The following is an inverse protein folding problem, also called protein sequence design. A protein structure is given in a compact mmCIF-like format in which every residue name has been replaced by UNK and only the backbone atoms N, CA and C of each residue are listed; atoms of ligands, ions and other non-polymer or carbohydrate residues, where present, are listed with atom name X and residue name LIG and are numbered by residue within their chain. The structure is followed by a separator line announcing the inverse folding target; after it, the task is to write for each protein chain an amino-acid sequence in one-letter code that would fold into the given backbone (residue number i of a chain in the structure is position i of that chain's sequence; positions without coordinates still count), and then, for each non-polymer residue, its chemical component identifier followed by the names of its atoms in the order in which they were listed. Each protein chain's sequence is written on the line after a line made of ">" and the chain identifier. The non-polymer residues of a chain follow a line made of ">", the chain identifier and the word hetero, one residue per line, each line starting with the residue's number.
data_IF_044923922329
#
_entry.id   IF_044923922329
#
_cell.length_a   1.000
_cell.length_b   1.000
_cell.length_c   1.000
_cell.angle_alpha   90.00
_cell.angle_beta   90.00
_cell.angle_gamma   90.00
#
_symmetry.space_group_name_H-M   'P 1'
#
loop_
_entity.id
_entity.type
_entity.pdbx_description
1 polymer ?
#
# COMPACT_ATOMS: atom_id res chain seq x y z
N UNK A 1 -9.51 -15.44 2.78
CA UNK A 1 -9.35 -15.73 1.69
C UNK A 1 -8.56 -14.96 1.04
N UNK A 2 -6.99 -15.78 0.54
CA UNK A 2 -6.19 -15.08 -0.27
C UNK A 2 -7.06 -14.60 -1.60
N UNK A 3 -6.93 -13.51 -2.09
CA UNK A 3 -7.31 -12.33 -3.16
C UNK A 3 -6.25 -12.76 -4.20
N UNK A 4 -7.17 -12.56 -5.51
CA UNK A 4 -6.33 -13.11 -6.51
C UNK A 4 -5.29 -11.67 -7.25
N UNK A 5 -6.04 -10.30 -6.58
CA UNK A 5 -5.09 -9.27 -6.32
C UNK A 5 -3.62 -9.53 -5.61
N UNK A 6 -3.89 -9.87 -4.42
CA UNK A 6 -2.76 -10.14 -3.57
C UNK A 6 -1.99 -11.08 -4.10
N UNK A 7 -2.40 -12.29 -4.86
CA UNK A 7 -1.40 -13.00 -5.12
C UNK A 7 -0.96 -12.86 -6.51
N UNK A 8 -1.42 -11.37 -7.31
CA UNK A 8 -0.31 -11.01 -8.41
C UNK A 8 0.51 -10.09 -7.70
N UNK A 9 -0.01 -9.37 -6.64
CA UNK A 9 0.82 -8.70 -6.06
C UNK A 9 2.55 -9.64 -5.65
N UNK A 10 2.09 -10.61 -4.86
CA UNK A 10 2.97 -11.17 -4.06
C UNK A 10 4.55 -12.00 -5.37
N UNK A 11 3.49 -12.39 -6.78
CA UNK A 11 4.34 -12.85 -7.38
C UNK A 11 5.25 -12.05 -8.25
N UNK A 12 4.48 -11.20 -8.20
CA UNK A 12 5.69 -9.88 -8.51
C UNK A 12 7.02 -9.46 -7.50
N UNK A 13 6.33 -9.38 -6.28
CA UNK A 13 7.36 -9.25 -5.26
C UNK A 13 8.62 -10.65 -4.75
N UNK A 14 8.12 -11.83 -5.09
CA UNK A 14 8.86 -13.01 -4.92
C UNK A 14 10.28 -13.38 -6.11
N UNK A 15 9.66 -12.06 -7.31
CA UNK A 15 10.90 -11.81 -8.50
C UNK A 15 12.37 -11.05 -7.77
N UNK A 16 11.71 -9.99 -6.84
CA UNK A 16 12.57 -8.98 -6.13
C UNK A 16 13.36 -9.50 -5.10
N UNK A 17 12.95 -10.17 -4.03
CA UNK A 17 13.38 -10.61 -2.75
C UNK A 17 12.47 -11.90 -1.90
N UNK A 18 12.73 -12.19 -0.90
CA UNK A 18 12.47 -13.10 -0.14
C UNK A 18 10.86 -12.12 0.18
N UNK A 19 9.80 -13.37 0.94
CA UNK A 19 8.76 -12.49 1.67
C UNK A 19 8.38 -13.28 2.65
N UNK A 20 7.88 -12.78 3.51
CA UNK A 20 7.17 -12.37 5.19
C UNK A 20 6.18 -12.34 5.04
N UNK A 21 5.00 -12.70 5.25
CA UNK A 21 3.57 -12.11 5.18
C UNK A 21 3.09 -12.19 6.26
N UNK A 22 2.68 -11.18 7.03
CA UNK A 22 1.58 -11.38 8.17
C UNK A 22 0.05 -10.41 7.38
N UNK A 23 -0.85 -10.80 8.32
CA UNK A 23 -2.33 -10.66 8.13
C UNK A 23 -2.96 -10.26 9.12
N UNK A 24 -3.58 -9.07 9.25
CA UNK A 24 -4.37 -8.52 10.00
C UNK A 24 -6.21 -9.49 9.40
N UNK A 25 -5.94 -10.76 9.27
CA UNK A 25 -6.73 -11.44 9.09
C UNK A 25 -6.81 -12.80 9.64
N UNK A 26 -7.64 -13.72 9.98
CA UNK A 26 -7.57 -15.18 10.11
C UNK A 26 -7.86 -15.75 8.34
N UNK A 27 -6.89 -16.60 7.78
CA UNK A 27 -6.75 -17.16 6.64
C UNK A 27 -8.12 -18.40 6.81
N UNK A 28 -8.48 -19.04 5.82
CA UNK A 28 -9.75 -19.99 5.86
C UNK A 28 -8.56 -21.59 5.54
N UNK A 29 -9.02 -22.33 6.28
CA UNK A 29 -8.21 -23.96 5.66
C UNK A 29 -7.85 -23.59 4.08
N UNK A 30 -6.66 -24.32 3.37
CA UNK A 30 -6.26 -24.28 2.51
C UNK A 30 -5.65 -22.99 1.81
N UNK A 31 -6.29 -21.52 2.08
CA UNK A 31 -5.77 -20.63 1.55
C UNK A 31 -4.55 -20.24 2.19
N UNK A 32 -3.56 -20.90 2.57
CA UNK A 32 -2.26 -20.07 2.84
C UNK A 32 -1.81 -20.84 2.42
N UNK A 33 -1.86 -22.28 1.50
CA UNK A 33 -1.27 -23.40 0.79
C UNK A 33 -1.52 -22.82 -0.83
N UNK A 34 -2.08 -21.47 -1.34
CA UNK A 34 -1.98 -20.86 -2.57
C UNK A 34 -0.99 -19.87 -2.68
N UNK A 35 -0.29 -19.91 -1.15
CA UNK A 35 1.03 -18.63 -1.08
C UNK A 35 2.54 -19.75 -0.92
N UNK A 36 2.23 -20.62 -0.72
CA UNK A 36 3.65 -21.83 -0.84
C UNK A 36 4.30 -21.26 -2.40
N UNK A 37 5.52 -21.12 -2.11
CA UNK A 37 6.68 -20.84 -3.06
C UNK A 37 6.42 -19.13 -3.75
N UNK A 38 5.68 -18.42 -2.85
CA UNK A 38 5.72 -16.93 -2.98
C UNK A 38 6.23 -16.41 -1.37
N UNK A 39 5.90 -16.96 -0.83
CA UNK A 39 6.37 -16.71 0.47
C UNK A 39 7.14 -17.74 1.44
N UNK A 40 7.87 -17.47 2.28
CA UNK A 40 9.03 -17.87 2.80
C UNK A 40 7.98 -18.35 4.07
N UNK A 41 7.96 -17.17 4.49
CA UNK A 41 6.50 -17.48 6.02
C UNK A 41 5.31 -16.43 5.29
N UNK A 42 4.02 -17.52 5.94
CA UNK A 42 2.63 -16.71 5.66
C UNK A 42 2.17 -17.40 7.15
N UNK A 43 1.80 -15.56 8.00
CA UNK A 43 0.80 -16.10 8.57
C UNK A 43 -0.43 -15.17 8.62
N UNK A 44 -1.56 -15.48 9.43
CA UNK A 44 -3.08 -14.44 9.30
C UNK A 44 -3.47 -14.65 11.01
N UNK A 45 -4.12 -13.79 11.38
CA UNK A 45 -4.34 -13.83 13.06
C UNK A 45 -4.81 -12.56 13.31
N UNK A 46 -6.35 -12.26 13.50
CA UNK A 46 -6.63 -10.95 13.77
C UNK A 46 -5.98 -10.34 14.90
N UNK A 47 -5.40 -9.25 14.63
CA UNK A 47 -5.00 -8.09 15.75
C UNK A 47 -5.49 -6.77 15.98
N UNK A 48 -5.54 -6.44 14.84
CA UNK A 48 -6.63 -5.00 14.92
C UNK A 48 -5.42 -3.83 15.55
N UNK A 49 -4.02 -4.15 14.76
CA UNK A 49 -2.85 -3.04 15.12
C UNK A 49 -3.11 -2.42 13.75
N UNK A 50 -3.88 -2.36 12.67
CA UNK A 50 -3.93 -2.39 11.15
C UNK A 50 -2.06 -2.60 10.81
N UNK A 51 -1.93 -2.04 9.45
CA UNK A 51 -0.70 -2.60 8.92
C UNK A 51 0.54 -2.81 9.68
N UNK A 52 0.92 -1.77 10.51
CA UNK A 52 1.72 -1.35 10.86
C UNK A 52 1.85 -2.81 12.42
N UNK A 53 0.47 -3.50 12.34
CA UNK A 53 0.48 -4.79 13.28
C UNK A 53 1.20 -6.03 12.82
N UNK A 54 0.96 -5.60 11.40
CA UNK A 54 1.55 -6.82 10.25
C UNK A 54 2.81 -6.87 10.42
N UNK A 55 3.66 -5.69 10.07
CA UNK A 55 4.69 -5.07 10.06
C UNK A 55 5.57 -5.78 11.33
N UNK A 56 5.18 -5.02 12.54
CA UNK A 56 5.75 -5.98 13.63
C UNK A 56 5.43 -7.38 13.96
N UNK A 57 4.57 -8.22 13.60
CA UNK A 57 4.36 -9.61 13.07
C UNK A 57 5.51 -10.30 12.30
N UNK A 58 5.45 -9.92 11.41
CA UNK A 58 6.61 -10.11 10.04
C UNK A 58 7.74 -10.00 10.38
N UNK A 59 7.84 -8.27 11.16
CA UNK A 59 9.19 -8.14 11.37
C UNK A 59 9.90 -9.25 12.36
N UNK A 60 9.15 -9.45 13.57
CA UNK A 60 9.20 -10.23 14.24
C UNK A 60 9.48 -11.96 13.80
N UNK A 61 9.20 -12.46 12.75
CA UNK A 61 9.64 -13.62 12.40
C UNK A 61 10.77 -13.48 11.49
N UNK A 62 11.21 -12.85 11.10
CA UNK A 62 12.34 -12.39 10.27
C UNK A 62 13.46 -11.88 10.99
N UNK A 63 13.62 -11.45 11.99
CA UNK A 63 14.32 -11.24 12.90
C UNK A 63 14.67 -13.00 13.55
N UNK A 64 13.83 -13.82 13.79
CA UNK A 64 14.10 -15.00 14.71
C UNK A 64 14.64 -16.44 13.40
N UNK A 65 14.16 -16.01 12.37
CA UNK A 65 14.03 -17.01 11.65
C UNK A 65 14.92 -17.14 10.17
N UNK A 66 15.66 -15.83 9.62
CA UNK A 66 16.30 -15.33 8.71
C UNK A 66 17.48 -14.88 9.26
N UNK A 67 18.90 -14.75 8.16
CA UNK A 67 19.65 -13.93 8.55
C UNK A 67 19.63 -12.79 8.08
N UNK A 68 18.96 -12.25 8.87
CA UNK A 68 18.98 -10.45 8.44
C UNK A 68 20.38 -10.09 7.92
N UNK A 69 21.25 -10.49 7.79
CA UNK A 69 23.06 -10.01 7.55
C UNK A 69 22.94 -10.35 5.92
N UNK A 70 22.50 -11.11 5.40
CA UNK A 70 21.89 -11.88 3.96
C UNK A 70 21.17 -10.50 3.21
N UNK A 71 20.86 -9.62 3.69
CA UNK A 71 19.73 -8.60 3.60
C UNK A 71 20.36 -7.23 2.87
N UNK A 72 20.27 -6.33 2.12
CA UNK A 72 20.58 -5.03 1.91
C UNK A 72 20.02 -3.92 2.34
N UNK A 73 18.44 -4.73 1.92
CA UNK A 73 17.43 -3.60 1.97
C UNK A 73 15.79 -4.77 2.57
N UNK A 74 15.31 -4.03 3.67
CA UNK A 74 14.36 -4.39 4.43
C UNK A 74 13.04 -4.01 3.62
N UNK A 75 12.06 -4.08 3.26
CA UNK A 75 10.72 -3.46 2.76
C UNK A 75 9.27 -3.94 3.58
N UNK A 76 9.08 -2.58 4.04
CA UNK A 76 7.24 -2.53 4.70
C UNK A 76 6.43 -2.69 3.23
N UNK A 77 5.71 -3.27 3.12
CA UNK A 77 4.75 -3.07 2.15
C UNK A 77 3.24 -3.56 2.44
N UNK A 78 2.45 -2.94 2.16
CA UNK A 78 0.96 -3.77 2.23
C UNK A 78 0.15 -3.60 1.20
N UNK A 79 -1.36 -4.48 1.30
CA UNK A 79 -2.06 -4.57 0.35
C UNK A 79 -3.09 -3.34 0.12
N UNK A 80 -2.92 -2.83 0.68
CA UNK A 80 -3.95 -1.12 0.55
C UNK A 80 -4.03 -0.55 -0.88
N UNK A 81 -3.39 -1.54 -1.72
CA UNK A 81 -3.13 -1.23 -3.33
C UNK A 81 -3.96 -2.11 -4.13
N UNK A 82 -4.20 -1.96 -5.28
CA UNK A 82 -3.99 -2.85 -6.39
C UNK A 82 -2.79 -2.77 -7.55
N UNK A 83 -2.31 -3.33 -8.05
CA UNK A 83 -1.19 -3.67 -9.04
C UNK A 83 -0.29 -4.85 -8.27
N UNK A 84 1.04 -5.03 -8.72
CA UNK A 84 1.74 -4.01 -9.98
C UNK A 84 1.15 -3.64 -10.96
N UNK A 85 0.85 -2.70 -11.61
CA UNK A 85 0.56 -2.57 -12.94
C UNK A 85 1.79 -2.46 -14.36
N UNK A 86 2.74 -2.50 -13.64
CA UNK A 86 4.00 -2.43 -14.46
C UNK A 86 5.15 -3.62 -13.20
N UNK A 87 6.08 -3.73 -13.74
CA UNK A 87 7.34 -4.22 -13.20
C UNK A 87 7.97 -3.72 -12.03
N UNK A 88 8.28 -4.07 -10.96
CA UNK A 88 8.65 -3.34 -9.67
C UNK A 88 10.01 -3.30 -9.77
N UNK A 89 10.95 -4.17 -10.45
CA UNK A 89 12.57 -3.88 -9.96
C UNK A 89 13.03 -2.88 -10.61
N UNK A 90 12.48 -2.29 -11.58
CA UNK A 90 13.06 -1.17 -11.61
C UNK A 90 12.57 0.29 -10.92
N UNK A 91 11.49 -0.20 -9.98
CA UNK A 91 10.94 1.14 -9.22
C UNK A 91 11.39 0.61 -7.89
N UNK A 92 12.41 0.10 -7.34
CA UNK A 92 13.21 -0.63 -6.58
C UNK A 92 14.36 -0.32 -6.58
N UNK A 93 14.63 -0.51 -7.78
CA UNK A 93 16.42 -0.44 -8.29
C UNK A 93 16.36 1.62 -8.21
N UNK A 94 15.69 2.12 -8.67
CA UNK A 94 15.54 3.77 -8.72
C UNK A 94 15.51 4.45 -6.88
N UNK A 95 14.59 3.82 -6.59
CA UNK A 95 14.45 3.73 -4.62
C UNK A 95 15.67 3.62 -3.89
N UNK A 96 16.37 2.57 -4.11
CA UNK A 96 17.69 2.09 -3.67
C UNK A 96 18.48 2.49 -3.99
N UNK A 97 18.76 3.86 -5.37
CA UNK A 97 19.62 4.48 -6.05
C UNK A 97 19.37 5.80 -5.20
N UNK A 98 18.56 6.15 -4.34
CA UNK A 98 18.13 7.91 -4.85
C UNK A 98 19.55 8.27 -3.42
N UNK A 99 19.86 7.54 -2.33
CA UNK A 99 20.78 7.90 -1.97
C UNK A 99 20.80 8.47 -0.24
N UNK A 100 19.47 7.92 -0.02
CA UNK A 100 18.98 7.91 1.31
C UNK A 100 18.86 6.29 1.92
N UNK A 101 19.01 6.56 2.91
CA UNK A 101 18.82 5.42 3.90
C UNK A 101 17.73 4.56 4.15
N UNK A 102 16.78 5.60 4.23
CA UNK A 102 15.45 4.97 4.15
C UNK A 102 14.07 6.10 2.69
N UNK A 103 13.68 5.06 2.25
CA UNK A 103 12.94 5.67 0.83
C UNK A 103 11.27 4.95 1.33
N UNK A 104 10.51 5.43 0.10
CA UNK A 104 9.22 5.51 0.17
C UNK A 104 8.71 5.59 -1.39
N UNK A 105 7.81 4.70 -2.15
CA UNK A 105 7.71 4.74 -3.21
C UNK A 105 6.55 5.92 -3.14
N UNK A 106 5.82 6.28 -2.22
CA UNK A 106 5.60 8.03 -1.75
C UNK A 106 5.99 8.24 -0.78
N UNK A 107 5.44 10.05 -0.95
CA UNK A 107 6.30 10.78 0.44
C UNK A 107 5.18 12.07 -0.03
N UNK A 108 4.38 12.72 1.13
CA UNK A 108 3.45 13.01 1.30
C UNK A 108 4.65 14.66 1.80
N UNK A 109 4.40 15.99 0.84
CA UNK A 109 5.15 16.81 1.19
C UNK A 109 3.91 17.89 1.99
N UNK A 110 3.91 17.68 3.42
CA UNK A 110 3.69 18.54 4.60
C UNK A 110 3.60 20.03 4.93
N UNK A 111 2.29 20.74 5.12
CA UNK A 111 3.54 22.05 5.58
C UNK A 111 3.61 22.11 6.84
N UNK A 112 3.24 21.14 7.27
CA UNK A 112 4.19 20.84 8.74
C UNK A 112 5.02 19.74 9.64
N UNK A 113 4.92 18.77 8.21
CA UNK A 113 6.01 17.95 8.34
C UNK A 113 5.81 16.78 7.30
N UNK A 114 7.03 16.88 6.30
CA UNK A 114 7.17 15.78 5.35
C UNK A 114 7.35 14.15 5.56
N UNK A 115 6.28 13.31 5.68
CA UNK A 115 6.33 12.13 5.83
C UNK A 115 6.68 11.29 4.44
N UNK A 116 7.16 10.02 4.96
CA UNK A 116 6.93 8.72 3.93
C UNK A 116 5.44 8.59 3.72
N UNK A 117 5.10 8.01 3.18
CA UNK A 117 3.77 6.62 3.29
C UNK A 117 4.39 5.52 3.35
N UNK A 118 3.22 4.95 4.42
CA UNK A 118 3.52 3.11 5.22
C UNK A 118 3.29 2.23 4.40
N UNK A 119 2.61 2.37 2.92
CA UNK A 119 2.21 1.23 2.41
C UNK A 119 3.32 0.87 1.43
N UNK A 120 4.65 1.52 1.29
CA UNK A 120 5.66 0.84 0.73
C UNK A 120 6.83 1.54 0.26
N UNK A 121 7.24 1.21 1.54
CA UNK A 121 8.38 1.82 2.51
C UNK A 121 10.02 0.46 2.12
N UNK A 122 10.96 1.08 2.11
CA UNK A 122 12.17 0.68 2.32
C UNK A 122 13.35 1.41 3.18
N UNK A 123 14.60 0.29 3.47
CA UNK A 123 15.41 0.81 4.67
C UNK A 123 16.23 -0.02 4.03
N UNK A 124 17.77 0.76 4.15
CA UNK A 124 19.03 0.02 4.16
C UNK A 124 19.13 -0.42 5.56
N UNK A 125 20.75 -1.30 5.09
CA UNK A 125 21.32 -1.92 6.30
C UNK A 125 21.32 -1.07 7.40
N UNK A 126 21.72 0.25 7.42
CA UNK A 126 21.84 1.10 8.30
C UNK A 126 20.49 1.69 9.14
N UNK A 127 19.81 1.36 8.78
CA UNK A 127 18.35 1.87 9.72
C UNK A 127 17.80 0.54 10.33
N UNK A 128 17.55 -0.67 8.86
CA UNK A 128 17.06 -1.60 9.84
C UNK A 128 18.15 -3.05 10.93
N UNK A 129 18.77 -2.36 10.75
CA UNK A 129 20.37 -2.76 11.90
C UNK A 129 19.74 -2.35 13.41
N UNK A 130 19.41 -1.23 12.67
CA UNK A 130 19.76 -0.64 14.42
C UNK A 130 18.59 -0.73 15.15
N UNK A 131 18.87 -0.68 16.56
CA UNK A 131 17.98 -1.06 17.94
C UNK A 131 16.73 -0.17 17.89
N UNK A 132 16.92 1.28 17.66
CA UNK A 132 15.86 2.11 17.38
C UNK A 132 14.72 1.22 16.65
N UNK A 133 15.02 0.66 15.19
CA UNK A 133 13.75 0.54 14.53
C UNK A 133 13.26 -0.40 14.80
N UNK A 134 13.81 -2.16 15.19
CA UNK A 134 13.44 -2.99 16.14
C UNK A 134 12.73 -2.85 17.25
N UNK A 135 13.02 -1.47 17.60
CA UNK A 135 12.47 -1.34 18.91
C UNK A 135 11.22 -0.82 18.53
N UNK A 136 11.14 0.30 17.46
CA UNK A 136 9.76 1.00 17.15
C UNK A 136 8.70 -0.20 16.71
N UNK A 137 9.38 -1.03 15.70
CA UNK A 137 8.37 -2.30 15.05
C UNK A 137 7.80 -2.95 16.19
N UNK A 138 8.08 -3.19 17.61
CA UNK A 138 7.65 -3.84 18.38
C UNK A 138 7.06 -3.23 19.19
N UNK A 139 7.08 -2.29 19.36
CA UNK A 139 6.21 -1.02 20.50
C UNK A 139 4.99 -1.05 19.35
N UNK A 140 4.47 -1.19 18.57
CA UNK A 140 2.95 -1.13 17.50
C UNK A 140 2.37 -1.43 18.81
N UNK A 141 0.79 -0.76 18.52
CA UNK A 141 -0.07 -1.18 19.27
C UNK A 141 -1.62 -0.76 18.72
N UNK A 142 -2.27 -1.32 19.31
CA UNK A 142 -4.23 -1.09 18.66
C UNK A 142 -4.00 0.61 19.00
N UNK A 143 -4.39 1.31 17.80
CA UNK A 143 -4.95 2.67 17.86
C UNK A 143 -6.23 2.72 17.55
N UNK A 144 -7.28 4.11 17.75
CA UNK A 144 -8.91 4.29 18.06
C UNK A 144 -8.79 4.83 16.84
N UNK A 145 -7.84 5.17 15.70
CA UNK A 145 -8.78 5.97 14.87
C UNK A 145 -6.89 5.48 13.77
N UNK A 146 -7.15 5.55 11.93
CA UNK A 146 -6.51 5.65 10.83
C UNK A 146 -5.71 7.20 11.09
N UNK A 147 -6.07 7.74 11.78
CA UNK A 147 -5.37 9.24 11.88
C UNK A 147 -4.27 9.11 12.62
N UNK A 148 -4.61 8.47 14.17
CA UNK A 148 -4.16 8.11 14.90
C UNK A 148 -2.84 7.21 14.72
N UNK A 149 -2.98 6.13 14.28
CA UNK A 149 -2.32 5.52 13.43
C UNK A 149 -1.01 6.18 12.42
N UNK A 150 -1.76 6.69 11.61
CA UNK A 150 -0.19 7.78 10.53
C UNK A 150 0.42 9.11 11.83
N UNK A 151 -0.45 9.70 12.90
CA UNK A 151 0.45 10.51 13.61
C UNK A 151 1.25 9.92 14.36
N UNK A 152 1.19 8.35 14.55
CA UNK A 152 2.24 7.86 16.21
C UNK A 152 2.83 7.08 14.94
N UNK A 153 2.75 6.54 14.05
CA UNK A 153 3.68 5.99 12.97
C UNK A 153 3.96 5.98 12.10
N UNK A 154 3.22 6.68 10.69
CA UNK A 154 4.07 7.38 10.00
C UNK A 154 5.07 8.66 10.16
N UNK A 155 4.27 9.71 10.70
CA UNK A 155 4.90 11.06 11.21
C UNK A 155 5.88 10.49 12.37
N UNK A 156 5.90 9.59 13.61
CA UNK A 156 6.32 8.73 14.07
C UNK A 156 7.70 8.17 13.70
N UNK A 157 7.31 7.10 12.42
CA UNK A 157 8.81 6.73 12.03
C UNK A 157 9.51 8.25 11.60
N UNK A 158 8.86 8.82 10.49
CA UNK A 158 9.59 10.10 10.02
C UNK A 158 10.78 10.69 11.29
N UNK A 159 9.83 11.41 12.11
CA UNK A 159 10.47 11.60 13.28
C UNK A 159 11.78 11.23 13.89
N UNK A 160 11.67 9.73 14.07
CA UNK A 160 12.87 8.73 14.71
C UNK A 160 14.26 8.38 13.55
N UNK A 161 13.63 8.63 12.24
CA UNK A 161 15.11 9.01 11.00
C UNK A 161 15.40 9.86 11.01
N UNK A 162 14.76 11.25 11.79
CA UNK A 162 15.17 13.00 11.60
C UNK A 162 15.82 13.04 12.46
N UNK A 163 15.66 12.39 13.78
CA UNK A 163 16.15 12.55 14.88
C UNK A 163 17.52 11.77 15.12
N UNK A 164 17.65 10.19 14.35
CA UNK A 164 19.05 9.85 14.06
C UNK A 164 19.43 10.18 12.93
N UNK A 165 19.43 11.45 12.72
CA UNK A 165 20.19 11.54 11.09
C UNK A 165 20.19 10.78 10.15
N UNK A 166 19.04 10.55 9.98
CA UNK A 166 18.92 9.80 8.74
C UNK A 166 18.42 10.14 7.69
N UNK A 167 18.88 10.17 6.59
CA UNK A 167 18.20 10.85 5.44
C UNK A 167 17.37 10.10 4.66
N UNK A 168 16.32 10.57 4.07
CA UNK A 168 15.07 9.83 3.32
C UNK A 168 13.96 10.57 2.54
N UNK A 169 14.21 10.24 1.57
CA UNK A 169 13.45 10.04 0.45
C UNK A 169 11.80 9.44 -0.11
N UNK A 170 10.91 9.82 -0.98
CA UNK A 170 10.44 9.24 -1.73
C UNK A 170 10.10 9.29 -3.45
N UNK A 171 10.20 8.52 -3.92
CA UNK A 171 9.96 8.72 -5.30
C UNK A 171 8.65 9.35 -6.37
N UNK A 172 7.63 9.42 -5.80
CA UNK A 172 6.94 10.41 -6.09
C UNK A 172 6.19 10.80 -5.07
N UNK A 173 6.62 12.42 -4.97
CA UNK A 173 5.52 13.34 -4.63
C UNK A 173 3.81 13.35 -4.65
N UNK A 174 3.42 13.41 -3.41
CA UNK A 174 1.98 12.80 -3.24
C UNK A 174 1.32 14.11 -2.17
N UNK A 175 0.99 15.22 -2.63
CA UNK A 175 0.27 15.94 -1.83
C UNK A 175 -1.14 15.31 -1.84
N UNK A 176 -1.75 16.14 -0.41
CA UNK A 176 -2.84 15.47 0.19
C UNK A 176 -3.63 14.14 -0.50
N UNK A 177 -4.32 14.28 -1.01
CA UNK A 177 -5.39 13.19 -1.21
C UNK A 177 -4.82 12.80 -2.67
N UNK A 178 -4.14 13.58 -3.07
CA UNK A 178 -3.64 12.95 -4.66
C UNK A 178 -3.37 11.59 -5.03
N UNK A 179 -3.41 10.86 -4.38
CA UNK A 179 -2.53 9.38 -4.21
C UNK A 179 -4.26 8.44 -4.47
N UNK A 180 -5.50 9.16 -4.07
CA UNK A 180 -6.92 8.35 -3.56
C UNK A 180 -7.67 9.49 -4.78
N UNK A 181 -7.35 10.55 -5.20
CA UNK A 181 -8.35 11.13 -6.25
C UNK A 181 -7.58 11.09 -7.69
N UNK A 182 -6.85 11.11 -8.21
CA UNK A 182 -6.00 10.99 -9.60
C UNK A 182 -5.91 9.85 -10.23
N UNK A 183 -5.72 8.87 -10.10
CA UNK A 183 -5.53 6.95 -10.49
C UNK A 183 -4.82 7.84 -11.72
N UNK A 184 -5.63 7.61 -12.52
CA UNK A 184 -5.27 8.21 -13.95
C UNK A 184 -4.42 8.97 -14.29
N UNK A 185 -4.33 10.18 -13.74
CA UNK A 185 -3.09 10.86 -13.70
C UNK A 185 -1.62 10.33 -12.95
N UNK A 186 -1.44 9.76 -12.12
CA UNK A 186 -1.05 8.74 -11.33
C UNK A 186 0.01 7.72 -12.01
N UNK A 187 -1.39 6.93 -12.62
CA UNK A 187 -1.01 5.78 -13.97
C UNK A 187 -0.03 6.43 -15.29
N UNK A 188 -0.43 7.75 -15.75
CA UNK A 188 0.30 8.20 -17.20
C UNK A 188 1.64 8.94 -16.57
N UNK A 189 1.73 9.18 -15.12
CA UNK A 189 3.54 9.41 -14.58
C UNK A 189 4.04 7.84 -14.17
N UNK A 190 3.53 6.43 -14.25
CA UNK A 190 4.39 5.77 -14.32
C UNK A 190 4.21 5.07 -12.92
N UNK A 191 3.15 5.69 -12.65
CA UNK A 191 3.27 5.58 -11.13
C UNK A 191 2.34 3.74 -10.73
N UNK A 192 2.88 2.62 -10.22
CA UNK A 192 3.28 1.12 -10.05
C UNK A 192 1.97 0.70 -9.77
N UNK A 193 0.85 1.71 -8.87
CA UNK A 193 -0.25 1.48 -8.60
C UNK A 193 -1.75 2.35 -8.29
N UNK A 194 -2.58 1.35 -8.08
CA UNK A 194 -4.13 2.04 -8.09
C UNK A 194 -4.27 1.93 -6.46
N UNK A 195 -4.90 2.80 -5.60
CA UNK A 195 -5.06 2.90 -3.98
C UNK A 195 -6.94 2.06 -3.95
N UNK A 196 -6.83 0.94 -3.25
CA UNK A 196 -7.89 0.21 -3.53
C UNK A 196 -9.51 1.13 -3.28
N UNK A 197 -8.93 1.94 -2.23
CA UNK A 197 -10.35 3.35 -1.80
C UNK A 197 -10.14 4.67 -2.92
N UNK A 198 -9.95 4.34 -3.93
CA UNK A 198 -10.17 4.85 -5.17
C UNK A 198 -11.44 4.56 -5.42
N UNK A 199 -11.77 3.17 -5.31
CA UNK A 199 -12.94 2.57 -6.04
C UNK A 199 -14.20 3.27 -5.33
N UNK A 200 -14.21 3.49 -4.08
CA UNK A 200 -15.03 4.85 -3.28
C UNK A 200 -15.07 5.63 -3.12
N UNK A 201 -14.23 6.51 -3.60
CA UNK A 201 -14.26 7.79 -3.66
C UNK A 201 -14.94 8.64 -4.51
N UNK A 202 -15.26 9.90 -3.76
CA UNK A 202 -16.20 11.21 -4.27
C UNK A 202 -17.38 10.43 -4.98
N UNK A 203 -18.16 9.02 -4.66
CA UNK A 203 -19.34 8.57 -4.95
C UNK A 203 -19.51 7.89 -6.39
N UNK A 204 -17.84 7.34 -6.40
CA UNK A 204 -17.87 6.58 -7.64
C UNK A 204 -17.31 7.79 -9.36
N UNK A 205 -17.18 8.78 -8.72
CA UNK A 205 -17.14 9.77 -9.72
C UNK A 205 -15.43 9.44 -10.52
N UNK A 206 -14.68 8.80 -9.89
CA UNK A 206 -13.40 8.45 -10.63
C UNK A 206 -13.52 7.26 -11.22
N UNK A 207 -14.80 6.60 -11.38
CA UNK A 207 -14.91 4.92 -12.56
C UNK A 207 -14.02 5.01 -13.66
N UNK A 208 -14.34 6.20 -14.73
CA UNK A 208 -14.04 6.46 -15.79
C UNK A 208 -12.31 6.77 -15.83
N UNK A 209 -11.73 7.15 -14.53
CA UNK A 209 -10.17 7.37 -15.00
C UNK A 209 -9.83 5.71 -14.51
N UNK A 210 -10.62 5.24 -13.38
CA UNK A 210 -10.53 3.71 -13.15
C UNK A 210 -10.15 2.83 -14.01
N UNK A 211 -11.26 2.76 -15.22
CA UNK A 211 -11.65 2.14 -16.28
C UNK A 211 -10.31 2.49 -17.58
N UNK A 212 -10.19 3.38 -17.57
CA UNK A 212 -8.88 4.02 -18.49
C UNK A 212 -7.35 3.00 -18.08
N UNK A 213 -7.11 3.56 -16.84
CA UNK A 213 -6.74 2.22 -16.30
C UNK A 213 -6.28 0.87 -16.30
N UNK A 214 -7.16 0.61 -15.81
CA UNK A 214 -7.75 -1.14 -16.27
C UNK A 214 -7.61 -1.98 -17.64
N UNK A 215 -8.06 -0.65 -19.00
CA UNK A 215 -8.35 -1.53 -20.09
C UNK A 215 -6.61 -0.83 -20.59
N UNK A 216 -5.79 -0.27 -19.72
CA UNK A 216 -4.59 0.13 -20.35
C UNK A 216 -3.17 -1.25 -19.43
N UNK A 217 -3.42 -1.71 -18.71
CA UNK A 217 -2.36 -2.85 -18.13
C UNK A 217 -2.85 -4.34 -18.80
N UNK A 218 -1.95 -5.93 -18.27
CA UNK A 218 -1.90 -6.44 -18.92
C UNK A 218 -3.48 -7.79 -18.31
N UNK A 219 -3.81 -8.16 -18.96
CA UNK A 219 -5.07 -9.03 -18.83
C UNK A 219 -5.22 -9.66 -17.14
N UNK A 220 -3.90 -9.92 -17.20
CA UNK A 220 -4.08 -10.46 -15.91
C UNK A 220 -3.74 -10.07 -14.65
N UNK A 221 -3.08 -8.35 -14.65
CA UNK A 221 -3.53 -7.53 -13.69
C UNK A 221 -4.63 -7.43 -13.85
N UNK A 222 -5.71 -6.85 -15.07
CA UNK A 222 -6.92 -6.31 -14.37
C UNK A 222 -8.10 -6.94 -14.29
N UNK A 223 -7.25 -8.77 -14.61
CA UNK A 223 -8.36 -9.92 -14.21
C UNK A 223 -8.10 -9.94 -12.58
N UNK A 224 -6.81 -9.83 -11.99
CA UNK A 224 -6.68 -9.80 -10.42
C UNK A 224 -7.13 -8.72 -9.62
N UNK A 225 -7.16 -7.65 -10.55
CA UNK A 225 -8.18 -6.56 -9.52
C UNK A 225 -9.91 -6.45 -9.95
N UNK A 226 -9.95 -6.70 -11.17
CA UNK A 226 -11.50 -7.20 -10.82
C UNK A 226 -12.37 -7.59 -10.43
N UNK A 227 -11.53 -9.26 -10.19
CA UNK A 227 -11.91 -10.17 -9.09
C UNK A 227 -12.42 -9.23 -7.41
N UNK A 228 -11.04 -8.69 -7.53
CA UNK A 228 -11.00 -8.58 -5.77
C UNK A 228 -11.62 -7.25 -5.47
N UNK A 229 -11.56 -6.55 -6.68
CA UNK A 229 -12.17 -5.42 -6.41
C UNK A 229 -13.93 -5.95 -6.12
N UNK A 230 -14.44 -6.87 -6.91
CA UNK A 230 -15.59 -7.05 -7.18
C UNK A 230 -16.04 -8.18 -5.87
N UNK A 231 -15.12 -8.52 -4.65
CA UNK A 231 -15.08 -8.92 -3.81
C UNK A 231 -14.74 -8.31 -2.60
N UNK A 232 -14.54 -7.16 -3.12
CA UNK A 232 -14.33 -5.86 -1.71
C UNK A 232 -15.47 -4.61 -1.95
N UNK A 233 -16.01 -4.38 -3.04
CA UNK A 233 -16.84 -3.86 -3.02
C UNK A 233 -18.27 -3.95 -3.69
N UNK A 234 -18.87 -5.34 -4.30
CA UNK A 234 -19.79 -5.97 -4.80
C UNK A 234 -19.60 -5.77 -6.32
N UNK A 235 -19.65 -7.25 -6.94
CA UNK A 235 -19.89 -7.05 -8.63
C UNK A 235 -20.95 -5.74 -9.52
N UNK A 236 -21.58 -5.81 -8.98
CA UNK A 236 -22.96 -4.67 -9.19
C UNK A 236 -22.43 -3.52 -9.34
N UNK A 237 -21.71 -3.21 -8.10
CA UNK A 237 -20.89 -1.34 -8.09
C UNK A 237 -20.07 -1.58 -8.77
N UNK A 238 -19.62 -2.11 -9.08
CA UNK A 238 -17.97 -2.37 -9.75
C UNK A 238 -18.39 -2.53 -10.82
N UNK A 239 -19.23 -3.00 -11.53
CA UNK A 239 -19.77 -2.62 -13.06
C UNK A 239 -20.61 -1.61 -13.02
N UNK A 240 -21.27 -0.60 -12.00
CA UNK A 240 -21.67 0.22 -12.26
C UNK A 240 -20.85 1.21 -12.29
N UNK A 241 -19.18 1.05 -11.52
CA UNK A 241 -18.82 2.31 -10.87
C UNK A 241 -17.53 1.95 -12.44
N UNK A 242 -17.27 1.27 -13.67
CA UNK A 242 -16.48 1.43 -14.43
C UNK A 242 -17.53 1.60 -15.92
N UNK A 243 -19.00 1.42 -16.00
CA UNK A 243 -19.58 1.85 -17.07
C UNK A 243 -19.96 2.97 -17.37
N UNK A 244 -19.09 4.20 -16.50
CA UNK A 244 -19.36 5.71 -15.74
C UNK A 244 -19.23 6.13 -17.70
N UNK A 245 -19.92 7.12 -18.07
CA UNK A 245 -19.83 8.28 -18.89
C UNK A 245 -19.37 9.24 -18.92
N UNK A 246 -18.10 10.53 -19.62
CA UNK A 246 -18.16 11.51 -19.27
C UNK A 246 -19.51 12.19 -18.01
N UNK A 247 -20.34 12.35 -18.99
CA UNK A 247 -21.35 13.18 -17.82
C UNK A 247 -21.89 12.55 -16.64
N UNK A 248 -21.91 11.16 -17.22
CA UNK A 248 -22.14 10.15 -15.63
C UNK A 248 -20.93 10.89 -14.64
N UNK A 249 -20.22 11.01 -14.62
CA UNK A 249 -18.82 10.96 -13.62
C UNK A 249 -19.51 12.33 -13.10
N UNK A 250 -19.31 13.43 -14.06
CA UNK A 250 -19.88 15.09 -13.24
C UNK A 250 -20.94 14.71 -12.36
N UNK A 251 -21.71 14.65 -12.85
CA UNK A 251 -22.76 13.99 -12.13
C UNK A 251 -22.74 13.40 -10.54
N UNK A 252 -21.66 12.41 -10.78
CA UNK A 252 -21.58 11.93 -9.50
C UNK A 252 -20.79 12.50 -8.77
N UNK A 253 -19.64 13.45 -8.88
CA UNK A 253 -19.43 14.12 -8.46
C UNK A 253 -19.82 15.51 -7.56
N UNK A 254 -21.18 15.53 -8.24
CA UNK A 254 -21.89 16.71 -7.81
C UNK A 254 -22.86 16.67 -7.06
N UNK A 255 -23.09 15.44 -7.18
CA UNK A 255 -24.25 14.71 -6.37
C UNK A 255 -23.35 14.04 -4.71
N UNK A 256 -22.18 14.31 -4.85
CA UNK A 256 -21.44 13.91 -3.71
C UNK A 256 -21.50 15.39 -3.13
N UNK A 257 -20.50 16.46 -3.80
CA UNK A 257 -20.49 17.41 -3.13
C UNK A 257 -22.36 18.13 -2.16
N UNK A 258 -22.71 17.82 -3.10
CA UNK A 258 -24.17 18.10 -2.43
C UNK A 258 -24.77 17.40 -1.38
N UNK A 259 -24.38 15.92 -1.25
CA UNK A 259 -24.58 15.40 -0.20
C UNK A 259 -23.13 15.61 0.96
N UNK A 260 -22.24 16.11 0.76
CA UNK A 260 -21.09 16.30 1.77
C UNK A 260 -21.53 18.12 2.30
N UNK A 261 -22.45 19.12 1.47
CA UNK A 261 -22.61 19.95 2.09
C UNK A 261 -24.30 20.20 3.10
N UNK A 262 -24.59 19.19 2.55
CA UNK A 262 -26.33 19.21 3.09
C UNK A 262 -26.32 17.86 4.40
N UNK A 263 -25.23 16.97 4.34
CA UNK A 263 -25.15 16.00 5.59
C UNK A 263 -24.17 16.61 6.30
N UNK A 264 -23.71 17.67 6.64
CA UNK A 264 -22.65 18.68 7.88
C UNK A 264 -24.07 18.63 8.85
N UNK A 265 -23.92 18.25 10.35
CA UNK A 265 -24.20 18.49 11.30
C UNK A 265 -24.28 19.88 11.37
#
# INVERSE_FOLDING_TARGET
>A
MVGSSLLWYLEALSRCGDIVLAADTGFRDGELEKLKGLCLHAEGCAHGEYDFGSYKRGWRHACSSLDMRAYDFVYLVNDSVFGPLYDLSPYLERMEGMGCQAFALGIHPGRHSTHLQSWFMGFGREVFTASWFGSFLLSVERQGSKEDVCEKYESGLTRLLSAGGISFGGLYSLPGKSVYNSPYRLYRRGFPFVKKSAFTRHGGSLGRQLRAVLDSVPDGCRNAVLEDASRLFGREYVGWLLSCSPSGAARRYLHYLFRKVFSRP
#
